data_IF_682745176786
#
_entry.id   IF_682745176786
#
_cell.length_a   1.000
_cell.length_b   1.000
_cell.length_c   1.000
_cell.angle_alpha   90.00
_cell.angle_beta   90.00
_cell.angle_gamma   90.00
#
_symmetry.space_group_name_H-M   'P 1'
#
loop_
_entity.id
_entity.type
_entity.pdbx_description
1 polymer ?
#
# COMPACT_ATOMS: atom_id res chain seq x y z
N UNK A 1 10.88 -11.25 19.14
CA UNK A 1 9.76 -12.58 19.09
C UNK A 1 8.79 -12.20 18.55
N UNK A 2 7.81 -11.37 19.34
CA UNK A 2 6.49 -11.26 19.48
C UNK A 2 5.53 -10.57 17.76
N UNK A 3 6.39 -9.84 16.94
CA UNK A 3 6.17 -9.78 16.00
C UNK A 3 6.37 -10.95 14.95
N UNK A 4 7.26 -12.03 15.08
CA UNK A 4 7.50 -13.14 13.96
C UNK A 4 6.39 -13.62 13.05
N UNK A 5 4.91 -13.58 14.17
CA UNK A 5 4.11 -14.53 13.79
C UNK A 5 2.71 -13.54 12.97
N UNK A 6 2.87 -12.35 13.05
CA UNK A 6 1.68 -11.44 12.14
C UNK A 6 1.43 -11.61 10.82
N UNK A 7 -0.26 -11.90 10.82
CA UNK A 7 -0.56 -12.49 9.27
C UNK A 7 -0.21 -11.09 8.45
N UNK A 8 -0.33 -11.56 7.10
CA UNK A 8 -0.47 -11.15 6.27
C UNK A 8 -1.50 -10.17 5.93
N UNK A 9 -1.28 -9.13 6.13
CA UNK A 9 -2.58 -8.24 5.91
C UNK A 9 -2.98 -7.64 4.25
N UNK A 10 -2.12 -7.96 3.52
CA UNK A 10 -1.96 -7.34 2.29
C UNK A 10 -0.57 -6.87 1.70
N UNK A 11 -1.12 -6.41 0.22
CA UNK A 11 0.22 -5.62 -0.21
C UNK A 11 -0.26 -4.33 -0.74
N UNK A 12 0.83 -3.39 -0.55
CA UNK A 12 0.98 -1.59 -1.74
C UNK A 12 1.40 -2.47 -2.90
N UNK A 13 0.94 -1.12 -4.25
CA UNK A 13 1.87 -1.39 -4.99
C UNK A 13 2.10 0.45 -5.16
N UNK A 14 3.24 0.29 -5.60
CA UNK A 14 4.12 1.39 -5.91
C UNK A 14 4.89 1.77 -7.39
N UNK A 15 5.35 2.77 -7.58
CA UNK A 15 5.77 2.76 -8.86
C UNK A 15 4.82 2.54 -9.99
N UNK A 16 3.35 3.42 -9.66
CA UNK A 16 2.57 2.74 -10.51
C UNK A 16 2.00 4.19 -11.73
N UNK A 17 3.16 4.82 -11.89
CA UNK A 17 3.45 6.15 -12.95
C UNK A 17 4.33 5.66 -14.06
N UNK A 18 4.52 5.98 -15.29
CA UNK A 18 5.66 6.10 -15.98
C UNK A 18 6.85 6.98 -15.42
N UNK A 19 6.46 8.27 -14.77
CA UNK A 19 7.15 9.59 -14.09
C UNK A 19 7.89 9.08 -13.05
N UNK A 20 7.66 8.05 -12.03
CA UNK A 20 7.81 7.32 -10.69
C UNK A 20 8.79 6.34 -11.59
N UNK A 21 7.97 5.11 -12.34
CA UNK A 21 9.29 4.28 -12.84
C UNK A 21 10.35 4.92 -13.52
N UNK A 22 10.54 5.83 -14.02
CA UNK A 22 11.61 6.93 -15.16
C UNK A 22 12.56 7.08 -13.56
N UNK A 23 12.10 7.90 -12.38
CA UNK A 23 12.78 7.86 -11.28
C UNK A 23 13.65 7.32 -10.44
N UNK A 24 13.03 6.16 -10.62
CA UNK A 24 13.81 4.99 -9.78
C UNK A 24 14.29 4.13 -10.93
N UNK A 25 14.58 4.23 -12.22
CA UNK A 25 14.68 3.16 -12.96
C UNK A 25 14.29 2.14 -13.14
N UNK A 26 12.94 2.13 -13.20
CA UNK A 26 11.83 0.59 -13.37
C UNK A 26 11.22 1.01 -14.72
N UNK A 27 11.31 -0.33 -15.14
CA UNK A 27 10.10 -0.05 -16.01
C UNK A 27 8.79 -0.87 -15.93
N UNK A 28 8.52 -1.38 -14.79
CA UNK A 28 7.06 -2.06 -14.21
C UNK A 28 7.38 -1.74 -12.64
N UNK A 29 6.16 -1.31 -11.88
CA UNK A 29 5.73 -1.31 -10.84
C UNK A 29 6.39 -2.26 -9.56
N UNK A 30 6.28 -2.26 -8.62
CA UNK A 30 7.02 -2.88 -7.35
C UNK A 30 5.71 -2.85 -6.09
N UNK A 31 5.73 -4.38 -5.82
CA UNK A 31 4.71 -4.43 -4.64
C UNK A 31 5.60 -4.44 -3.46
N UNK A 32 4.84 -4.57 -2.13
CA UNK A 32 5.45 -4.87 -1.39
C UNK A 32 4.39 -5.43 -0.16
N UNK A 33 4.06 -6.58 0.50
CA UNK A 33 3.67 -6.97 1.82
C UNK A 33 3.50 -6.51 2.93
N UNK A 34 2.56 -6.20 3.90
CA UNK A 34 1.94 -5.73 4.54
C UNK A 34 1.36 -6.52 5.91
N UNK A 35 1.99 -6.07 7.04
CA UNK A 35 1.41 -7.36 8.11
C UNK A 35 -0.13 -6.47 8.49
N UNK A 36 -0.99 -7.46 8.85
CA UNK A 36 -2.30 -7.13 9.53
C UNK A 36 -2.60 -5.76 10.21
N UNK A 37 -2.09 -5.89 11.41
CA UNK A 37 -1.78 -4.23 12.00
C UNK A 37 -1.19 -3.05 11.09
N UNK A 38 -1.00 -3.20 10.09
CA UNK A 38 -0.69 -1.76 9.28
C UNK A 38 -1.86 -0.80 8.78
N UNK A 39 -2.67 -2.35 8.65
CA UNK A 39 -4.43 -1.64 8.15
C UNK A 39 -5.27 -1.01 9.13
N UNK A 40 -5.38 -0.02 9.10
CA UNK A 40 -5.95 0.85 9.94
C UNK A 40 -7.02 1.44 9.69
N UNK A 41 -8.25 1.90 10.59
CA UNK A 41 -9.38 2.46 10.23
C UNK A 41 -9.19 4.23 10.31
N UNK A 42 -9.71 4.81 9.67
CA UNK A 42 -9.43 6.69 9.89
C UNK A 42 -9.79 6.81 11.35
N UNK A 43 -9.44 7.77 11.93
CA UNK A 43 -9.20 8.03 13.27
C UNK A 43 -7.89 7.61 13.95
N UNK A 44 -7.30 6.68 13.32
CA UNK A 44 -5.58 6.21 13.80
C UNK A 44 -5.40 7.31 14.49
N UNK A 45 -4.24 7.38 15.31
CA UNK A 45 -3.50 8.56 15.68
C UNK A 45 -2.16 7.12 15.66
N UNK A 46 -1.20 8.33 14.37
CA UNK A 46 0.20 7.71 14.57
C UNK A 46 1.02 8.74 15.49
N UNK A 47 2.07 7.96 16.20
CA UNK A 47 3.30 9.26 16.53
C UNK A 47 4.35 8.83 15.87
N UNK A 48 4.97 10.37 15.35
CA UNK A 48 6.09 10.28 14.45
C UNK A 48 7.30 9.70 14.77
N UNK A 49 7.64 9.79 16.16
CA UNK A 49 8.86 8.59 17.12
C UNK A 49 8.54 7.12 17.37
N UNK A 50 7.59 6.90 17.85
CA UNK A 50 6.74 5.60 18.41
C UNK A 50 6.63 4.70 17.74
N UNK A 51 5.93 5.18 16.37
CA UNK A 51 5.05 4.02 15.36
C UNK A 51 6.14 4.12 13.79
N UNK A 52 6.57 5.42 13.47
CA UNK A 52 7.20 5.35 12.35
C UNK A 52 8.60 5.52 12.34
N UNK A 53 9.15 5.88 11.12
CA UNK A 53 10.74 6.10 11.01
C UNK A 53 11.22 7.65 10.57
N UNK A 54 10.58 7.45 8.70
CA UNK A 54 11.07 8.27 7.81
C UNK A 54 9.45 8.68 6.99
N UNK A 55 8.81 8.89 7.76
CA UNK A 55 7.56 8.59 6.91
C UNK A 55 6.53 9.83 6.12
N UNK A 56 6.08 9.45 5.34
CA UNK A 56 5.16 10.48 3.54
C UNK A 56 4.17 10.33 3.98
N UNK A 57 3.28 10.92 3.50
CA UNK A 57 2.04 10.66 3.30
C UNK A 57 1.17 10.61 1.28
N UNK A 58 1.01 9.45 0.87
CA UNK A 58 0.28 9.23 -0.17
C UNK A 58 -1.70 9.49 0.01
N UNK A 59 -1.85 9.53 -0.95
CA UNK A 59 -3.42 9.23 -1.20
C UNK A 59 -3.84 8.02 -1.84
N UNK A 60 -4.40 7.17 -1.41
CA UNK A 60 -4.53 6.07 -2.29
C UNK A 60 -6.06 5.77 -2.46
N UNK A 61 -6.14 4.46 -3.20
CA UNK A 61 -7.37 3.51 -3.15
C UNK A 61 -7.17 2.19 -2.59
N UNK A 62 -7.26 2.06 -1.65
CA UNK A 62 -7.26 0.62 -1.12
C UNK A 62 -8.44 -0.22 -1.39
N UNK A 63 -8.38 -1.17 -2.09
CA UNK A 63 -9.61 -2.19 -2.25
C UNK A 63 -9.25 -3.65 -1.20
N UNK A 64 -10.30 -3.79 -1.05
CA UNK A 64 -10.19 -5.03 0.33
C UNK A 64 -11.05 -6.32 -0.86
N UNK A 65 -9.85 -7.05 -1.54
CA UNK A 65 -10.46 -8.36 -1.49
C UNK A 65 -11.98 -9.48 -1.02
N UNK A 66 -12.79 -9.73 -1.90
CA UNK A 66 -13.60 -10.27 -0.90
C UNK A 66 -13.75 -12.12 -1.29
N UNK A 67 -12.91 -12.20 -2.37
CA UNK A 67 -12.70 -13.73 -2.63
C UNK A 67 -11.86 -13.72 -3.55
N UNK A 68 -11.39 -15.17 -4.04
CA UNK A 68 -10.11 -15.35 -5.01
C UNK A 68 -9.94 -14.31 -6.36
N UNK A 69 -9.15 -13.81 -6.59
CA UNK A 69 -8.85 -13.15 -7.78
C UNK A 69 -8.11 -13.47 -8.73
N UNK A 70 -8.18 -13.66 -9.87
CA UNK A 70 -7.45 -14.48 -11.56
C UNK A 70 -6.60 -13.17 -12.08
N UNK A 71 -5.23 -13.78 -12.27
CA UNK A 71 -4.86 -12.95 -13.60
C UNK A 71 -6.14 -12.68 -14.76
N UNK A 72 -6.98 -13.90 -14.88
CA UNK A 72 -7.31 -13.62 -16.39
C UNK A 72 -8.79 -13.14 -16.06
N UNK A 73 -9.38 -12.57 -14.86
CA UNK A 73 -10.28 -11.61 -14.36
C UNK A 73 -10.75 -10.52 -15.35
N UNK A 74 -11.46 -9.80 -16.18
CA UNK A 74 -12.19 -8.63 -15.80
C UNK A 74 -11.83 -7.97 -15.28
N UNK A 75 -11.82 -6.33 -15.28
CA UNK A 75 -11.73 -5.09 -14.64
C UNK A 75 -13.28 -5.29 -14.00
N UNK A 76 -14.39 -5.66 -14.79
CA UNK A 76 -15.77 -5.63 -14.28
C UNK A 76 -15.96 -7.18 -12.98
N UNK A 77 -15.14 -8.08 -13.26
CA UNK A 77 -14.42 -9.23 -12.69
C UNK A 77 -14.19 -8.97 -11.32
N UNK A 78 -12.68 -8.41 -10.82
CA UNK A 78 -12.49 -7.46 -10.28
C UNK A 78 -12.92 -6.64 -9.50
N UNK A 79 -13.86 -5.68 -10.07
CA UNK A 79 -14.88 -4.68 -9.02
C UNK A 79 -15.93 -5.66 -8.13
N UNK A 80 -16.09 -6.70 -8.78
CA UNK A 80 -17.33 -7.23 -8.74
C UNK A 80 -17.12 -8.26 -7.04
N UNK A 81 -15.77 -8.65 -7.12
CA UNK A 81 -15.06 -9.11 -6.23
C UNK A 81 -14.09 -8.35 -5.26
N UNK A 82 -14.04 -7.09 -5.12
CA UNK A 82 -13.64 -6.00 -4.44
C UNK A 82 -14.50 -4.83 -4.02
N UNK A 83 -14.59 -4.36 -2.78
CA UNK A 83 -14.86 -3.10 -2.06
C UNK A 83 -13.43 -2.02 -2.31
N UNK A 84 -13.97 -0.97 -2.67
CA UNK A 84 -13.23 0.12 -2.29
C UNK A 84 -12.84 1.40 -1.10
N UNK A 85 -11.97 1.81 -0.84
CA UNK A 85 -12.21 3.03 0.28
C UNK A 85 -11.01 4.08 -0.35
N UNK A 86 -11.33 5.37 -0.16
CA UNK A 86 -10.25 6.27 0.23
C UNK A 86 -9.35 5.64 1.64
N UNK A 87 -8.02 5.63 0.99
CA UNK A 87 -7.19 5.77 1.88
C UNK A 87 -5.46 6.91 2.19
N UNK A 88 -4.72 6.57 2.67
CA UNK A 88 -3.67 7.53 2.74
C UNK A 88 -2.73 5.72 3.52
N UNK A 89 -1.89 5.94 2.54
CA UNK A 89 -1.10 5.31 2.53
C UNK A 89 0.84 6.34 3.21
N UNK A 90 1.03 5.61 4.37
CA UNK A 90 1.93 6.30 5.12
C UNK A 90 3.00 5.50 4.90
N UNK A 91 4.33 5.63 3.38
CA UNK A 91 5.51 4.89 2.96
C UNK A 91 6.70 6.05 4.27
N UNK A 92 6.88 4.33 4.83
CA UNK A 92 8.15 4.61 6.10
C UNK A 92 8.85 3.82 5.75
N UNK A 93 10.51 4.68 5.25
CA UNK A 93 11.62 4.13 4.93
C UNK A 93 12.25 3.97 6.30
N UNK A 94 13.04 2.40 6.19
CA UNK A 94 14.13 2.01 6.89
C UNK A 94 15.46 2.65 6.75
N UNK A 95 15.26 3.17 5.80
CA UNK A 95 16.94 3.66 4.80
C UNK A 95 16.83 5.33 5.25
N UNK A 96 17.85 6.44 5.59
CA UNK A 96 18.10 7.52 5.58
C UNK A 96 17.78 8.16 4.48
N UNK A 97 16.88 9.26 4.18
CA UNK A 97 17.50 10.28 2.97
C UNK A 97 16.75 9.52 1.90
N UNK A 98 15.92 8.79 2.09
CA UNK A 98 15.38 8.03 0.97
C UNK A 98 14.93 8.47 -0.51
N UNK A 99 14.03 9.62 -0.15
CA UNK A 99 13.23 10.36 -1.04
C UNK A 99 14.03 11.48 -1.89
N UNK A 100 13.67 11.35 -3.28
CA UNK A 100 13.43 10.26 -4.23
C UNK A 100 15.20 9.61 -4.35
N UNK A 101 16.12 9.58 -4.30
CA UNK A 101 17.25 8.89 -4.14
C UNK A 101 17.21 7.69 -4.21
N UNK A 102 16.80 6.75 -3.49
CA UNK A 102 16.89 5.20 -3.01
C UNK A 102 16.71 4.69 -4.20
N UNK A 103 17.96 3.77 -4.24
CA UNK A 103 17.86 2.96 -5.17
C UNK A 103 16.45 1.93 -5.37
N UNK A 104 16.07 2.05 -6.55
CA UNK A 104 14.53 0.27 -6.91
C UNK A 104 15.12 -0.73 -6.01
N UNK A 105 16.46 -1.53 -5.89
CA UNK A 105 17.03 -2.31 -5.06
C UNK A 105 16.66 -2.16 -3.53
N UNK A 106 16.90 -1.33 -2.71
CA UNK A 106 16.85 -0.81 -1.46
C UNK A 106 15.40 -0.54 -1.35
N UNK A 107 14.62 0.02 -1.95
CA UNK A 107 12.79 -0.06 -2.00
C UNK A 107 12.23 -1.29 -2.01
N UNK A 108 12.68 -2.38 -3.32
CA UNK A 108 12.45 -3.26 -2.88
C UNK A 108 12.58 -4.15 -1.48
N UNK A 109 13.72 -4.29 -0.88
CA UNK A 109 14.56 -4.73 -0.02
C UNK A 109 13.54 -3.97 1.24
N UNK A 110 13.16 -3.21 1.49
CA UNK A 110 11.99 -2.42 2.14
C UNK A 110 11.14 -2.86 2.15
N UNK A 111 10.26 -4.04 1.09
CA UNK A 111 9.33 -4.05 1.55
C UNK A 111 8.56 -2.96 0.84
N UNK A 112 9.25 -2.63 -0.88
CA UNK A 112 8.59 -1.52 -1.24
C UNK A 112 8.47 -0.34 -0.46
N UNK A 113 9.42 -0.09 0.57
CA UNK A 113 8.59 1.32 1.82
C UNK A 113 7.37 1.23 2.67
N UNK A 114 6.86 -0.19 2.97
CA UNK A 114 5.58 -0.18 3.22
C UNK A 114 5.30 0.21 4.95
N UNK A 115 4.77 1.56 5.02
CA UNK A 115 4.34 1.55 6.26
C UNK A 115 3.31 1.07 6.82
N UNK A 116 1.71 2.42 7.14
CA UNK A 116 0.74 2.01 7.39
C UNK A 116 0.11 2.53 6.32
N UNK A 117 -1.20 1.58 6.29
CA UNK A 117 -2.63 1.71 5.46
C UNK A 117 -3.60 2.97 6.44
N UNK A 118 -3.97 3.90 6.28
CA UNK A 118 -5.28 4.05 7.01
C UNK A 118 -6.14 4.83 6.18
N UNK A 119 -7.28 3.37 5.72
CA UNK A 119 -8.39 3.44 5.07
C UNK A 119 -9.49 4.37 5.53
N UNK A 120 -10.31 4.63 4.93
CA UNK A 120 -11.80 5.28 5.34
C UNK A 120 -13.24 4.21 5.08
N UNK A 121 -14.12 4.91 4.95
CA UNK A 121 -15.51 4.14 4.93
C UNK A 121 -14.98 3.03 3.48
N UNK A 122 -15.32 1.88 3.41
CA UNK A 122 -15.71 0.63 2.35
C UNK A 122 -16.93 1.31 1.74
N UNK A 123 -16.92 1.06 0.59
CA UNK A 123 -18.30 0.96 -0.39
C UNK A 123 -17.58 -0.30 -2.04
N UNK A 124 -18.75 -0.66 -2.18
CA UNK A 124 -18.80 -1.66 -3.25
C UNK A 124 -17.92 -1.26 -4.12
N UNK A 125 -17.05 -1.51 -5.12
CA UNK A 125 -16.26 -1.04 -6.22
C UNK A 125 -17.36 -0.82 -7.02
N UNK A 126 -18.04 -1.90 -7.71
CA UNK A 126 -19.26 -1.47 -8.53
C UNK A 126 -20.43 -0.72 -8.48
N UNK A 127 -20.85 -0.20 -7.67
CA UNK A 127 -21.39 0.83 -6.94
C UNK A 127 -20.91 2.40 -7.30
N UNK A 128 -19.42 2.60 -7.03
CA UNK A 128 -18.88 3.48 -7.43
C UNK A 128 -19.83 4.70 -8.89
N UNK A 129 -20.46 3.81 -9.82
CA UNK A 129 -21.13 4.70 -10.69
C UNK A 129 -22.90 5.19 -9.96
N UNK A 130 -22.88 4.69 -9.43
CA UNK A 130 -24.86 5.34 -8.79
C UNK A 130 -24.93 6.76 -7.79
#
# INVERSE_FOLDING_TARGET
MALKNESLGGYKVSLTSQETQKMFDSDEPLYGAQVASHFVKSGKRLRMKQDLMAPLAEVELVFRVKSDLSSSDSLAELAAKTTVAPGVEVPDSRFAEWFPSLSKYLVMSDSAIGGYVVYGKELETFQWNS
#
